data_IF_569924326148
#
_entry.id   IF_569924326148
#
_cell.length_a   1.000
_cell.length_b   1.000
_cell.length_c   1.000
_cell.angle_alpha   90.00
_cell.angle_beta   90.00
_cell.angle_gamma   90.00
#
_symmetry.space_group_name_H-M   'P 1'
#
loop_
_entity.id
_entity.type
_entity.pdbx_description
1 polymer ?
#
# COMPACT_ATOMS: atom_id res chain seq x y z
N UNK A 1 23.69 22.01 23.00
CA UNK A 1 23.65 20.31 23.15
C UNK A 1 22.03 19.58 23.10
N UNK A 2 21.05 20.09 22.45
CA UNK A 2 19.74 19.82 21.98
C UNK A 2 19.92 18.24 21.50
N UNK A 3 19.85 17.76 21.87
CA UNK A 3 19.25 15.95 21.63
C UNK A 3 17.59 16.02 20.96
N UNK A 4 17.76 15.81 19.95
CA UNK A 4 16.33 15.69 19.43
C UNK A 4 16.00 14.23 19.62
N UNK A 5 15.11 13.90 20.20
CA UNK A 5 14.42 12.52 20.25
C UNK A 5 13.52 12.25 19.00
N UNK A 6 14.29 11.61 18.36
CA UNK A 6 13.59 11.18 17.48
C UNK A 6 12.58 10.10 17.60
N UNK A 7 11.14 10.42 17.40
CA UNK A 7 10.11 9.39 18.14
C UNK A 7 10.11 8.41 16.74
N UNK A 8 10.03 7.14 16.91
CA UNK A 8 9.99 6.02 15.90
C UNK A 8 8.46 5.86 16.10
N UNK A 9 7.69 6.14 15.28
CA UNK A 9 6.45 5.75 14.95
C UNK A 9 6.74 4.56 14.20
N UNK A 10 5.95 3.93 15.01
CA UNK A 10 6.05 1.94 14.80
C UNK A 10 5.49 2.17 12.95
N UNK A 11 5.91 2.10 12.29
CA UNK A 11 5.33 1.59 11.03
C UNK A 11 4.75 -0.15 11.08
N UNK A 12 3.21 -0.24 11.21
CA UNK A 12 3.04 -0.87 10.88
C UNK A 12 3.22 -1.91 9.25
N UNK A 13 4.04 -3.00 9.42
CA UNK A 13 4.73 -3.61 8.05
C UNK A 13 3.66 -4.29 7.24
N UNK A 14 2.43 -3.38 6.64
CA UNK A 14 1.61 -4.20 6.06
C UNK A 14 2.59 -4.97 4.94
N UNK A 15 3.09 -6.41 4.55
CA UNK A 15 3.99 -7.25 3.98
C UNK A 15 3.75 -6.66 2.26
N UNK A 16 4.63 -6.70 1.34
CA UNK A 16 4.39 -5.90 0.07
C UNK A 16 5.29 -6.28 -0.64
N UNK A 17 5.04 -7.11 -1.84
CA UNK A 17 5.74 -7.58 -3.32
C UNK A 17 5.50 -6.92 -4.57
N UNK A 18 6.70 -6.42 -5.11
CA UNK A 18 7.64 -6.06 -5.94
C UNK A 18 6.71 -7.52 -7.57
N UNK A 19 6.28 -7.11 -8.36
CA UNK A 19 5.73 -8.13 -8.93
C UNK A 19 6.28 -7.71 -10.53
N UNK A 20 7.73 -7.82 -10.93
CA UNK A 20 8.12 -7.26 -12.29
C UNK A 20 7.40 -8.52 -13.47
N UNK A 21 6.66 -8.11 -14.43
CA UNK A 21 6.45 -8.60 -15.27
C UNK A 21 7.03 -8.91 -16.09
N UNK A 22 8.18 -9.92 -16.60
CA UNK A 22 9.05 -10.37 -17.47
C UNK A 22 8.32 -10.32 -19.04
N UNK A 23 8.57 -9.90 -19.77
CA UNK A 23 8.27 -9.80 -21.16
C UNK A 23 9.69 -11.02 -21.46
N UNK A 24 9.96 -11.90 -21.39
CA UNK A 24 11.09 -12.59 -22.30
C UNK A 24 10.23 -12.54 -23.29
N UNK A 25 10.62 -12.43 -24.11
CA UNK A 25 10.14 -13.16 -25.74
C UNK A 25 10.98 -14.12 -26.23
N UNK A 26 10.30 -15.22 -25.71
CA UNK A 26 10.79 -16.69 -26.14
C UNK A 26 9.87 -16.85 -27.43
N UNK A 27 10.14 -17.86 -28.59
CA UNK A 27 9.48 -18.07 -29.34
C UNK A 27 8.49 -19.23 -29.05
N UNK A 28 7.18 -18.84 -30.31
CA UNK A 28 6.01 -19.63 -29.82
C UNK A 28 6.07 -21.36 -30.00
N UNK A 29 6.06 -21.88 -28.60
CA UNK A 29 5.82 -23.25 -28.40
C UNK A 29 4.80 -23.44 -27.79
N UNK A 30 3.49 -24.07 -28.84
CA UNK A 30 2.60 -24.30 -28.21
C UNK A 30 2.24 -25.16 -26.24
N UNK A 31 2.49 -24.20 -25.72
CA UNK A 31 1.85 -24.87 -24.27
C UNK A 31 0.67 -24.76 -23.57
N UNK A 32 -0.07 -25.81 -23.76
CA UNK A 32 -1.19 -26.37 -22.71
C UNK A 32 -1.47 -25.71 -21.67
N UNK A 33 -2.55 -24.93 -21.32
CA UNK A 33 -3.16 -24.14 -19.89
C UNK A 33 -3.65 -24.84 -19.61
N UNK A 34 -2.92 -25.17 -18.26
CA UNK A 34 -3.27 -25.78 -16.90
C UNK A 34 -1.84 -25.70 -15.72
N UNK A 35 -2.19 -24.56 -15.17
CA UNK A 35 -1.74 -24.99 -13.59
C UNK A 35 -1.66 -22.66 -13.42
N UNK A 36 -3.08 -22.58 -12.62
CA UNK A 36 -3.83 -22.10 -11.58
C UNK A 36 -2.59 -21.79 -10.49
N UNK A 37 -2.36 -21.21 -10.29
CA UNK A 37 -1.52 -21.27 -8.77
C UNK A 37 -2.31 -20.95 -7.94
N UNK A 38 -2.31 -21.09 -6.54
CA UNK A 38 -3.64 -20.66 -5.38
C UNK A 38 -3.39 -19.69 -5.58
N UNK A 39 -4.56 -18.52 -5.93
CA UNK A 39 -4.86 -17.07 -5.64
C UNK A 39 -5.15 -17.36 -3.92
N UNK A 40 -3.53 -16.74 -3.11
CA UNK A 40 -3.87 -16.93 -1.95
C UNK A 40 -4.74 -15.39 -1.67
N UNK A 41 -5.96 -15.49 -1.91
CA UNK A 41 -6.71 -14.25 -1.41
C UNK A 41 -6.52 -13.65 0.15
N UNK A 42 -6.15 -12.51 -0.36
CA UNK A 42 -6.09 -11.95 1.36
C UNK A 42 -7.68 -11.99 2.10
N UNK A 43 -7.10 -12.36 3.11
CA UNK A 43 -8.66 -12.58 4.04
C UNK A 43 -9.14 -11.20 4.17
N UNK A 44 -10.41 -12.33 3.11
CA UNK A 44 -12.27 -11.17 3.47
C UNK A 44 -12.24 -10.20 4.58
N UNK A 45 -11.81 -9.10 4.73
CA UNK A 45 -12.05 -8.62 5.97
C UNK A 45 -13.35 -8.56 6.52
N UNK A 46 -14.51 -8.85 6.00
CA UNK A 46 -15.50 -9.23 6.37
C UNK A 46 -15.91 -10.35 7.24
N UNK A 47 -14.58 -11.77 6.93
CA UNK A 47 -14.80 -12.62 7.47
C UNK A 47 -14.12 -12.09 8.62
N UNK A 48 -13.25 -11.64 9.21
CA UNK A 48 -13.08 -11.06 10.48
C UNK A 48 -14.19 -10.87 11.35
N UNK A 49 -15.53 -10.49 10.79
CA UNK A 49 -16.47 -10.12 11.85
C UNK A 49 -16.84 -11.83 12.61
N UNK A 50 -17.17 -11.55 14.31
CA UNK A 50 -17.71 -12.89 14.90
C UNK A 50 -18.83 -13.25 14.30
N UNK A 51 -19.42 -14.29 14.24
CA UNK A 51 -20.45 -14.88 14.25
C UNK A 51 -21.73 -14.38 15.16
N UNK A 52 -21.21 -13.92 16.12
CA UNK A 52 -22.28 -13.10 17.75
C UNK A 52 -22.37 -11.78 17.42
N UNK A 53 -22.97 -10.78 17.62
CA UNK A 53 -23.07 -9.27 17.90
C UNK A 53 -22.83 -9.03 18.93
N UNK A 54 -21.90 -7.80 18.52
CA UNK A 54 -21.16 -7.07 20.17
C UNK A 54 -22.18 -6.49 20.95
N UNK A 55 -21.58 -6.50 22.04
CA UNK A 55 -22.78 -5.79 23.19
C UNK A 55 -23.23 -5.08 23.31
N UNK A 56 -24.45 -4.79 23.35
CA UNK A 56 -25.39 -3.41 23.73
C UNK A 56 -24.93 -2.44 25.42
N UNK A 57 -25.00 -1.72 25.34
CA UNK A 57 -24.90 -0.81 26.36
C UNK A 57 -26.02 0.03 26.11
N UNK A 58 -26.60 0.58 27.57
CA UNK A 58 -28.04 1.63 27.98
C UNK A 58 -26.85 3.08 27.15
N UNK A 59 -25.62 2.93 27.81
CA UNK A 59 -25.41 4.35 27.37
C UNK A 59 -24.15 4.65 26.82
N UNK A 60 -23.32 5.70 25.71
CA UNK A 60 -21.99 5.46 24.94
C UNK A 60 -21.25 5.22 26.30
N UNK A 61 -21.27 5.99 27.34
CA UNK A 61 -20.22 5.88 28.48
C UNK A 61 -20.33 4.75 29.18
N UNK A 62 -21.01 3.36 29.44
CA UNK A 62 -20.90 2.37 29.71
C UNK A 62 -20.30 1.70 28.78
N UNK A 63 -20.25 1.46 27.25
CA UNK A 63 -19.83 1.01 26.36
C UNK A 63 -17.88 1.56 26.54
N UNK A 64 -17.68 2.95 26.82
CA UNK A 64 -16.21 3.39 26.77
C UNK A 64 -15.72 2.49 28.17
N UNK A 65 -16.84 2.39 29.66
CA UNK A 65 -16.39 1.76 30.41
C UNK A 65 -16.00 0.69 30.24
N UNK A 66 -17.06 -0.30 28.90
CA UNK A 66 -16.38 -1.92 28.68
C UNK A 66 -15.10 -1.91 27.78
N UNK A 67 -14.84 -1.15 26.85
CA UNK A 67 -13.90 -0.03 26.41
C UNK A 67 -12.28 -0.70 27.11
N UNK A 68 -12.42 -0.25 28.40
CA UNK A 68 -11.23 0.43 29.04
C UNK A 68 -11.30 -1.09 30.08
N UNK A 69 -11.87 -1.45 30.42
CA UNK A 69 -11.84 -3.15 30.90
C UNK A 69 -11.79 -4.12 30.06
N UNK A 70 -12.08 -3.96 28.62
CA UNK A 70 -10.87 -4.58 27.71
C UNK A 70 -9.90 -4.99 27.53
N UNK A 71 -9.24 -3.66 28.07
CA UNK A 71 -8.02 -3.09 27.36
C UNK A 71 -7.02 -3.89 29.00
N UNK A 72 -7.62 -4.22 30.36
CA UNK A 72 -6.98 -5.16 31.03
C UNK A 72 -6.71 -5.99 31.10
N UNK A 73 -7.18 -6.68 29.79
CA UNK A 73 -7.08 -8.37 29.10
C UNK A 73 -5.23 -8.37 29.15
N UNK A 74 -4.51 -9.45 29.53
CA UNK A 74 -3.48 -9.74 28.68
C UNK A 74 -3.18 -9.74 27.47
N UNK A 75 -4.41 -10.08 26.37
CA UNK A 75 -4.47 -10.41 25.15
C UNK A 75 -5.76 -9.67 24.52
N UNK A 76 -5.13 -9.69 23.43
CA UNK A 76 -6.58 -8.80 22.36
C UNK A 76 -8.55 -9.52 22.38
N UNK A 77 -8.32 -10.63 23.10
CA UNK A 77 -9.68 -11.29 23.15
C UNK A 77 -10.68 -10.77 23.44
N UNK A 78 -10.24 -10.29 25.01
CA UNK A 78 -11.83 -9.26 25.44
C UNK A 78 -12.45 -8.10 24.83
N UNK A 79 -11.68 -7.64 23.80
CA UNK A 79 -11.16 -5.90 22.94
C UNK A 79 -12.05 -6.82 21.88
N UNK A 80 -11.69 -7.69 21.28
CA UNK A 80 -11.88 -8.22 20.01
C UNK A 80 -13.51 -8.59 19.75
N UNK A 81 -13.78 -9.67 21.22
CA UNK A 81 -15.38 -9.85 21.23
C UNK A 81 -16.48 -8.35 21.79
N UNK A 82 -15.55 -7.26 22.11
CA UNK A 82 -16.40 -6.04 22.27
C UNK A 82 -17.14 -5.39 20.53
N UNK A 83 -15.80 -5.13 19.97
CA UNK A 83 -15.61 -5.13 18.70
C UNK A 83 -16.62 -5.76 18.09
N UNK A 84 -17.44 -7.19 17.94
CA UNK A 84 -17.78 -7.61 17.47
C UNK A 84 -16.73 -8.64 16.39
N UNK A 85 -15.46 -8.88 17.21
CA UNK A 85 -14.32 -8.97 15.87
C UNK A 85 -14.20 -10.92 16.74
N UNK A 86 -13.55 -11.93 15.59
CA UNK A 86 -13.35 -13.38 15.42
C UNK A 86 -12.01 -13.42 16.14
N UNK A 87 -12.21 -13.60 17.42
CA UNK A 87 -10.82 -13.29 18.36
C UNK A 87 -9.76 -14.43 18.41
N UNK A 88 -10.06 -15.78 17.42
CA UNK A 88 -9.30 -16.84 16.84
C UNK A 88 -8.61 -16.39 15.69
N UNK A 89 -9.37 -15.18 14.75
CA UNK A 89 -8.74 -14.99 13.53
C UNK A 89 -7.78 -14.20 13.39
N UNK A 90 -7.98 -13.22 14.69
CA UNK A 90 -7.09 -11.76 14.66
C UNK A 90 -5.53 -12.38 15.64
N UNK A 91 -5.81 -13.21 16.17
CA UNK A 91 -4.80 -14.31 16.50
C UNK A 91 -3.89 -14.62 15.91
N UNK A 92 -4.61 -15.18 14.52
CA UNK A 92 -3.42 -15.92 13.30
C UNK A 92 -3.07 -14.36 12.93
N UNK A 93 -2.95 -13.00 12.83
CA UNK A 93 -2.38 -12.33 12.60
C UNK A 93 -0.85 -11.70 13.36
N UNK A 94 0.26 -11.31 13.31
CA UNK A 94 1.45 -11.39 13.75
C UNK A 94 1.03 -9.96 14.24
N UNK A 95 1.03 -8.65 13.43
CA UNK A 95 0.77 -7.51 14.14
C UNK A 95 -0.82 -7.08 15.14
N UNK A 96 -1.33 -8.44 15.45
CA UNK A 96 -2.79 -8.11 16.09
C UNK A 96 -1.55 -7.77 18.00
N UNK A 97 -0.94 -8.50 18.37
CA UNK A 97 -0.15 -7.91 19.36
C UNK A 97 0.11 -7.10 19.50
N UNK A 98 0.82 -6.13 18.40
CA UNK A 98 1.70 -4.93 18.81
C UNK A 98 0.04 -4.05 18.63
N UNK A 99 -0.63 -3.85 17.70
CA UNK A 99 -1.67 -3.43 17.67
C UNK A 99 -2.12 -2.66 18.72
N UNK A 100 -2.47 -4.12 19.52
CA UNK A 100 -3.37 -3.77 20.71
C UNK A 100 -2.70 -3.39 22.19
N UNK A 101 -1.33 -3.93 22.06
CA UNK A 101 -0.46 -2.71 22.71
C UNK A 101 -0.25 -1.59 22.54
N UNK A 102 -0.11 -0.88 21.47
CA UNK A 102 -0.22 0.77 20.61
C UNK A 102 -1.88 1.30 21.16
N UNK A 103 -2.80 0.33 21.39
CA UNK A 103 -4.09 0.53 21.89
C UNK A 103 -4.20 0.90 23.29
N UNK A 104 -4.19 -0.05 23.71
CA UNK A 104 -3.55 0.11 25.16
C UNK A 104 -3.01 1.18 25.84
N UNK A 105 -1.66 1.46 25.22
CA UNK A 105 -0.90 2.42 25.56
C UNK A 105 -1.17 3.55 25.69
N UNK A 106 -2.07 4.19 24.13
CA UNK A 106 -2.94 5.31 24.26
C UNK A 106 -3.76 5.21 24.98
N UNK A 107 -5.04 4.31 25.11
CA UNK A 107 -6.22 4.35 25.98
C UNK A 107 -5.77 5.00 27.52
N UNK A 108 -4.62 4.23 27.79
CA UNK A 108 -3.93 4.52 29.24
C UNK A 108 -3.52 6.15 29.76
N UNK A 109 -3.56 6.58 28.68
CA UNK A 109 -2.85 7.79 28.09
C UNK A 109 -4.23 8.88 28.33
N UNK A 110 -5.39 8.78 27.31
CA UNK A 110 -5.82 9.77 27.37
C UNK A 110 -8.01 8.23 26.28
N UNK A 111 -8.49 8.89 27.01
CA UNK A 111 -10.05 8.56 25.79
C UNK A 111 -10.59 9.34 26.27
N UNK A 112 -10.98 9.97 24.69
CA UNK A 112 -12.24 11.19 25.01
C UNK A 112 -13.32 10.34 23.70
N UNK A 113 -14.47 10.24 24.13
CA UNK A 113 -15.59 10.28 23.13
C UNK A 113 -16.15 11.73 22.47
N UNK A 114 -15.46 11.24 21.71
CA UNK A 114 -16.27 12.63 20.29
C UNK A 114 -17.49 12.47 19.82
N UNK A 115 -18.53 13.00 19.81
CA UNK A 115 -19.66 12.95 19.72
C UNK A 115 -20.27 14.31 17.92
N UNK A 116 -20.49 13.35 17.19
CA UNK A 116 -21.25 13.18 15.77
C UNK A 116 -22.47 12.98 15.60
N UNK A 117 -23.67 13.69 15.73
CA UNK A 117 -25.28 13.13 15.75
C UNK A 117 -25.22 11.97 16.25
N UNK A 118 -25.94 10.82 15.97
CA UNK A 118 -26.29 9.90 16.35
C UNK A 118 -24.76 8.69 16.31
N UNK A 119 -23.47 8.82 15.70
CA UNK A 119 -22.53 8.41 16.06
C UNK A 119 -21.25 8.88 17.17
N UNK A 120 -20.78 8.24 17.63
CA UNK A 120 -19.74 8.42 18.21
C UNK A 120 -18.57 7.52 17.96
N UNK A 121 -17.26 8.45 18.34
CA UNK A 121 -15.42 8.04 18.32
C UNK A 121 -15.56 8.46 19.30
N UNK A 122 -14.89 6.90 19.60
CA UNK A 122 -13.52 7.06 20.92
C UNK A 122 -12.29 7.67 19.92
N UNK A 123 -11.65 8.23 21.04
CA UNK A 123 -10.24 9.16 20.36
C UNK A 123 -9.59 8.67 21.69
N UNK A 124 -8.29 8.10 21.23
CA UNK A 124 -7.04 7.56 22.19
C UNK A 124 -5.71 8.46 22.28
N UNK A 125 -5.54 8.69 23.18
CA UNK A 125 -3.81 8.78 23.59
C UNK A 125 -3.81 10.75 23.15
N UNK A 126 -2.65 10.98 23.32
CA UNK A 126 -2.69 12.38 22.91
C UNK A 126 -2.51 12.68 21.62
N UNK A 127 -2.50 12.37 20.79
CA UNK A 127 -2.24 12.29 19.62
C UNK A 127 -4.39 12.48 18.92
N UNK A 128 -5.43 11.88 20.22
CA UNK A 128 -6.55 11.58 19.86
C UNK A 128 -6.71 11.05 18.92
N UNK A 129 -5.91 10.12 18.37
CA UNK A 129 -6.26 8.80 17.32
C UNK A 129 -7.27 8.35 17.37
N UNK A 130 -8.50 8.47 16.56
CA UNK A 130 -10.01 7.66 16.11
C UNK A 130 -10.10 6.47 16.47
N UNK A 131 -10.40 5.71 17.29
CA UNK A 131 -10.42 4.38 17.13
C UNK A 131 -11.37 3.70 15.57
N UNK A 132 -11.54 2.97 14.61
CA UNK A 132 -11.78 2.58 13.77
C UNK A 132 -13.55 2.68 13.96
N UNK A 133 -13.53 1.84 15.10
CA UNK A 133 -14.83 0.93 14.89
C UNK A 133 -15.61 1.66 16.16
N UNK A 134 -16.96 2.92 15.38
CA UNK A 134 -17.56 3.80 16.09
C UNK A 134 -18.87 3.27 16.88
N UNK A 135 -18.80 3.82 17.84
CA UNK A 135 -20.46 3.50 18.61
C UNK A 135 -21.36 4.23 18.01
N UNK A 136 -22.40 3.14 17.97
CA UNK A 136 -23.88 2.95 17.13
C UNK A 136 -25.13 3.15 17.84
N UNK A 137 -25.88 4.11 17.86
CA UNK A 137 -27.52 3.51 18.91
C UNK A 137 -28.25 2.80 17.71
N UNK A 138 -28.60 1.68 18.44
CA UNK A 138 -29.08 0.60 17.41
C UNK A 138 -30.41 0.66 18.93
N UNK A 139 -31.92 -0.37 18.12
CA UNK A 139 -32.78 -0.47 19.07
C UNK A 139 -32.69 -0.65 20.44
N UNK A 140 -31.69 -1.99 20.65
CA UNK A 140 -31.36 -2.35 22.23
C UNK A 140 -30.54 -1.24 23.00
N UNK A 141 -29.96 -0.48 22.47
CA UNK A 141 -28.90 0.24 22.88
C UNK A 141 -27.68 0.53 22.17
N UNK A 142 -26.16 0.81 22.42
CA UNK A 142 -25.42 1.52 22.10
C UNK A 142 -24.58 0.31 22.12
N UNK A 143 -24.26 -0.01 20.70
CA UNK A 143 -23.14 -0.77 20.56
C UNK A 143 -21.79 -0.16 19.51
N UNK A 144 -20.64 -1.12 19.67
CA UNK A 144 -19.59 -0.96 18.40
C UNK A 144 -20.33 -1.42 16.82
N UNK A 145 -20.25 -0.68 16.05
CA UNK A 145 -20.49 -1.04 14.29
C UNK A 145 -19.31 -1.63 14.26
N UNK A 146 -19.20 -2.89 14.01
CA UNK A 146 -18.51 -3.85 13.38
C UNK A 146 -18.27 -3.81 12.10
N UNK A 147 -18.97 -3.45 11.03
CA UNK A 147 -18.81 -3.42 9.46
C UNK A 147 -18.60 -2.38 9.21
N UNK A 148 -18.86 -1.05 10.00
CA UNK A 148 -18.24 0.23 9.97
C UNK A 148 -16.83 0.18 10.56
N UNK A 149 -16.51 -0.38 11.42
CA UNK A 149 -15.22 -0.07 11.83
C UNK A 149 -14.16 -1.23 10.95
N UNK A 150 -14.69 -2.07 10.19
CA UNK A 150 -13.87 -3.12 9.40
C UNK A 150 -13.78 -2.14 7.97
N UNK A 151 -14.52 -1.70 7.55
CA UNK A 151 -14.82 -0.86 6.69
C UNK A 151 -13.77 0.48 6.79
N UNK A 152 -13.71 0.93 7.65
CA UNK A 152 -12.66 2.56 8.03
C UNK A 152 -11.33 1.47 8.07
N UNK A 153 -10.96 0.48 8.70
CA UNK A 153 -9.70 -0.14 8.72
C UNK A 153 -9.44 -0.45 7.12
N UNK A 154 -9.91 -1.15 6.62
CA UNK A 154 -9.81 -1.17 4.80
C UNK A 154 -9.25 0.24 4.17
N UNK A 155 -10.74 1.30 4.96
CA UNK A 155 -10.17 2.61 3.88
C UNK A 155 -8.75 3.16 4.32
N UNK A 156 -8.27 3.32 6.03
CA UNK A 156 -7.80 3.76 6.67
C UNK A 156 -6.04 3.23 5.72
N UNK A 157 -6.32 1.79 5.36
CA UNK A 157 -5.28 0.93 4.31
C UNK A 157 -4.94 1.40 3.48
N UNK A 158 -6.38 1.30 2.66
CA UNK A 158 -6.17 1.75 1.06
C UNK A 158 -5.06 3.33 1.36
N UNK A 159 -6.03 4.36 2.21
CA UNK A 159 -5.10 6.07 2.07
C UNK A 159 -3.84 5.47 2.22
N UNK A 160 -3.38 4.70 3.49
CA UNK A 160 -1.99 4.76 3.56
C UNK A 160 -0.88 4.46 2.34
N UNK A 161 -1.88 3.09 1.59
CA UNK A 161 -0.81 2.48 0.70
C UNK A 161 -0.85 3.83 -0.68
N UNK A 162 -1.65 4.24 -0.76
CA UNK A 162 -2.20 5.40 -1.92
C UNK A 162 -1.17 6.25 -1.59
N UNK A 163 -1.17 6.70 -0.66
CA UNK A 163 0.21 7.79 -0.30
C UNK A 163 1.47 7.44 -0.03
N UNK A 164 1.87 6.17 0.38
CA UNK A 164 3.10 5.47 -0.08
C UNK A 164 3.51 5.16 -1.24
N UNK A 165 2.51 4.83 -2.33
CA UNK A 165 2.64 4.65 -3.84
C UNK A 165 2.66 6.03 -4.60
N UNK A 166 2.37 6.97 -4.07
CA UNK A 166 2.80 8.77 -4.71
C UNK A 166 4.23 9.13 -4.38
N UNK A 167 4.73 8.71 -3.28
CA UNK A 167 6.18 8.65 -2.47
C UNK A 167 7.00 8.07 -3.48
N UNK A 168 6.92 7.18 -3.39
CA UNK A 168 7.00 5.95 -4.90
C UNK A 168 7.11 5.95 -6.04
N UNK A 169 6.03 6.59 -6.61
CA UNK A 169 6.67 7.53 -7.70
C UNK A 169 7.51 9.09 -8.22
N UNK A 170 7.32 9.49 -6.83
CA UNK A 170 8.58 10.22 -6.92
C UNK A 170 10.14 9.87 -6.73
N UNK A 171 10.15 8.78 -5.86
CA UNK A 171 11.74 8.24 -5.63
C UNK A 171 11.84 7.78 -6.84
N UNK A 172 10.78 7.18 -7.27
CA UNK A 172 11.03 6.51 -8.89
C UNK A 172 11.79 7.34 -9.82
N UNK A 173 11.15 8.80 -9.82
CA UNK A 173 11.66 9.65 -10.89
C UNK A 173 13.63 10.20 -10.08
N UNK A 174 13.49 10.22 -9.41
CA UNK A 174 14.80 10.65 -8.82
C UNK A 174 15.83 9.65 -8.65
N UNK A 175 15.66 8.35 -8.32
CA UNK A 175 15.92 6.77 -8.99
C UNK A 175 16.85 7.08 -10.23
N UNK A 176 15.27 7.23 -11.34
CA UNK A 176 15.95 7.29 -12.75
C UNK A 176 16.67 8.33 -12.92
N UNK A 177 16.81 9.78 -12.77
CA UNK A 177 18.02 10.30 -12.79
C UNK A 177 18.88 10.03 -12.47
N UNK A 178 18.97 9.38 -10.99
CA UNK A 178 20.69 9.11 -10.78
C UNK A 178 20.78 7.85 -11.62
N UNK A 179 20.18 7.00 -12.09
CA UNK A 179 21.16 5.59 -12.59
C UNK A 179 21.49 6.82 -14.03
N UNK A 180 20.60 7.30 -14.90
CA UNK A 180 21.19 8.20 -15.82
C UNK A 180 22.35 8.53 -15.96
N UNK A 181 22.66 8.95 -14.91
CA UNK A 181 23.91 10.04 -15.06
C UNK A 181 25.59 9.09 -15.22
N UNK A 182 25.38 7.61 -14.62
CA UNK A 182 26.36 7.01 -14.96
C UNK A 182 26.01 5.57 -16.61
N UNK A 183 26.86 5.53 -17.52
CA UNK A 183 26.91 4.66 -18.44
C UNK A 183 26.99 3.09 -17.67
N UNK A 184 26.07 2.51 -17.58
CA UNK A 184 26.41 1.42 -16.32
C UNK A 184 26.45 0.09 -16.84
N UNK A 185 26.21 0.04 -18.01
CA UNK A 185 26.66 -1.26 -18.98
C UNK A 185 28.34 -1.15 -20.31
N UNK A 186 28.72 -0.06 -19.87
CA UNK A 186 29.71 0.37 -20.40
C UNK A 186 29.14 0.39 -22.43
N UNK A 187 28.60 1.01 -22.71
CA UNK A 187 28.42 0.77 -23.98
C UNK A 187 28.53 2.17 -24.57
N UNK A 188 28.81 3.16 -23.95
CA UNK A 188 29.12 4.60 -24.16
C UNK A 188 27.52 5.36 -23.94
N UNK A 189 27.05 5.28 -23.91
CA UNK A 189 25.85 5.72 -23.56
C UNK A 189 25.06 5.96 -22.12
N UNK A 190 24.50 7.17 -21.76
CA UNK A 190 23.78 7.58 -20.17
C UNK A 190 22.43 7.47 -20.95
N UNK A 191 21.67 6.07 -19.99
CA UNK A 191 20.32 5.57 -20.44
C UNK A 191 19.69 5.59 -18.72
N UNK A 192 17.91 5.35 -19.43
CA UNK A 192 17.17 5.24 -18.00
C UNK A 192 17.17 3.65 -17.48
N UNK A 193 16.84 3.60 -16.19
CA UNK A 193 17.10 2.16 -16.06
C UNK A 193 15.59 1.56 -16.90
N UNK A 194 15.71 0.40 -17.64
CA UNK A 194 14.37 -0.58 -18.28
C UNK A 194 14.12 -1.48 -17.05
N UNK A 195 14.71 -1.48 -16.04
CA UNK A 195 14.13 -2.34 -15.01
C UNK A 195 14.14 -1.96 -13.60
N UNK A 196 13.09 -2.39 -12.32
CA UNK A 196 13.16 -1.51 -11.37
C UNK A 196 13.69 -2.18 -10.65
N UNK A 197 14.00 -3.49 -10.34
CA UNK A 197 14.32 -4.41 -9.92
C UNK A 197 15.91 -5.06 -10.56
N UNK A 198 17.27 -5.07 -10.48
CA UNK A 198 18.38 -5.23 -11.07
C UNK A 198 18.24 -7.08 -11.44
N UNK A 199 18.98 -7.59 -12.38
CA UNK A 199 19.32 -9.31 -12.30
C UNK A 199 20.45 -9.43 -11.49
N UNK A 200 20.16 -10.74 -11.18
CA UNK A 200 21.12 -11.54 -9.92
C UNK A 200 23.03 -10.92 -10.55
N UNK A 201 23.54 -10.08 -9.19
CA UNK A 201 24.83 -9.81 -9.94
C UNK A 201 24.82 -8.61 -10.83
N UNK A 202 23.92 -8.36 -11.20
CA UNK A 202 23.82 -6.67 -12.04
C UNK A 202 23.41 -5.78 -11.69
N UNK A 203 23.61 -4.55 -12.19
CA UNK A 203 23.33 -3.27 -11.48
C UNK A 203 22.33 -2.52 -12.91
N UNK A 204 21.40 -3.40 -14.20
CA UNK A 204 20.24 -3.06 -14.72
C UNK A 204 19.24 -2.77 -14.63
N UNK A 205 19.17 -2.28 -13.33
CA UNK A 205 17.63 -1.71 -12.80
C UNK A 205 18.36 -0.40 -11.71
N UNK A 206 17.28 -0.03 -11.33
CA UNK A 206 17.28 0.86 -10.35
C UNK A 206 17.61 0.65 -8.62
N UNK A 207 17.31 -1.06 -8.30
CA UNK A 207 17.81 -1.39 -7.30
C UNK A 207 18.53 -2.53 -7.36
N UNK A 208 19.62 -3.11 -6.63
CA UNK A 208 20.51 -3.96 -6.09
C UNK A 208 20.61 -3.83 -4.78
N UNK A 209 20.83 -4.81 -4.19
CA UNK A 209 21.12 -4.93 -2.42
C UNK A 209 22.66 -4.39 -2.90
N UNK A 210 23.03 -3.59 -1.80
CA UNK A 210 24.02 -3.05 -1.34
C UNK A 210 25.43 -3.47 -1.38
N UNK A 211 26.96 -3.99 -2.10
CA UNK A 211 27.77 -4.00 -1.77
C UNK A 211 29.22 -4.04 -2.06
N UNK A 212 30.16 -4.40 -1.73
CA UNK A 212 31.55 -3.52 -1.64
C UNK A 212 31.72 -3.67 -3.64
N UNK A 213 31.15 -3.69 -4.43
CA UNK A 213 31.35 -3.84 -5.50
C UNK A 213 30.60 -2.84 -6.45
N UNK A 214 29.14 -3.01 -6.30
CA UNK A 214 28.21 -1.92 -7.01
C UNK A 214 28.35 -1.10 -5.76
N UNK A 215 28.42 -1.00 -4.57
CA UNK A 215 27.86 0.40 -3.87
C UNK A 215 26.89 0.15 -3.84
N UNK A 216 25.81 1.60 -3.50
CA UNK A 216 24.58 1.69 -3.29
C UNK A 216 23.66 2.08 -4.91
N UNK A 217 22.70 1.17 -5.07
CA UNK A 217 21.54 1.23 -5.58
C UNK A 217 20.70 2.64 -6.21
N UNK A 218 20.73 3.45 -6.91
CA UNK A 218 19.60 4.55 -7.34
C UNK A 218 18.40 4.76 -6.31
N UNK A 219 18.23 3.87 -6.32
CA UNK A 219 16.70 3.60 -5.40
C UNK A 219 17.01 3.73 -3.81
N UNK A 220 18.29 3.42 -3.54
CA UNK A 220 18.10 3.07 -2.35
C UNK A 220 18.22 2.16 -1.62
N UNK A 221 17.95 2.24 -0.16
CA UNK A 221 17.63 1.08 0.46
C UNK A 221 15.83 0.70 0.67
N UNK A 222 15.58 -0.26 0.40
CA UNK A 222 14.04 -0.88 0.05
C UNK A 222 13.86 -1.62 1.17
N UNK A 223 12.62 -1.24 1.66
CA UNK A 223 12.23 -2.49 2.79
C UNK A 223 11.87 -3.75 2.76
N UNK A 224 12.56 -4.71 3.22
CA UNK A 224 12.58 -6.13 2.79
C UNK A 224 11.55 -6.93 2.83
N UNK A 225 11.02 -6.60 3.83
CA UNK A 225 9.31 -6.97 4.33
C UNK A 225 8.74 -6.44 2.69
N UNK A 226 9.07 -5.19 2.53
CA UNK A 226 7.86 -4.86 1.36
C UNK A 226 8.60 -5.73 0.08
N UNK A 227 9.45 -5.84 -0.33
CA UNK A 227 9.94 -6.86 -0.93
C UNK A 227 10.01 -8.28 -1.16
N UNK A 228 9.37 -9.06 0.01
CA UNK A 228 9.08 -10.27 0.15
C UNK A 228 7.76 -10.31 -0.18
N UNK A 229 6.86 -9.87 0.44
CA UNK A 229 5.51 -9.91 0.27
C UNK A 229 4.83 -9.61 -1.54
N UNK A 230 5.87 -8.64 -2.16
CA UNK A 230 6.27 -8.15 -3.43
C UNK A 230 6.17 -9.84 -4.67
N UNK A 231 7.09 -10.29 -4.14
CA UNK A 231 7.70 -11.57 -4.45
C UNK A 231 6.72 -12.49 -4.20
N UNK A 232 5.76 -12.45 -3.25
CA UNK A 232 4.07 -13.21 -3.26
C UNK A 232 3.30 -12.93 -3.63
N UNK A 233 3.22 -11.69 -4.31
CA UNK A 233 2.43 -11.21 -5.32
C UNK A 233 1.08 -9.93 -4.97
N UNK A 234 1.16 -9.77 -3.63
CA UNK A 234 1.00 -8.56 -2.81
C UNK A 234 0.84 -7.01 -3.12
N UNK A 235 1.83 -6.55 -4.07
CA UNK A 235 1.95 -5.27 -4.35
C UNK A 235 3.35 -4.68 -3.55
N UNK A 236 4.26 -3.90 -3.68
CA UNK A 236 5.18 -2.88 -3.23
C UNK A 236 4.06 -1.35 -2.49
N UNK A 237 3.94 -1.72 -1.00
CA UNK A 237 2.87 -0.85 -0.59
C UNK A 237 1.01 -1.11 -1.14
N UNK A 238 0.89 -2.57 -1.29
CA UNK A 238 -0.37 -3.09 -1.88
C UNK A 238 -0.23 -2.38 -3.40
N UNK A 239 0.84 -1.99 -4.26
CA UNK A 239 0.79 -1.86 -5.79
C UNK A 239 1.31 -2.69 -6.13
N UNK A 240 1.19 -2.61 -7.83
CA UNK A 240 1.98 -3.12 -8.36
C UNK A 240 2.60 -1.91 -9.50
N UNK A 241 3.76 -2.19 -9.79
CA UNK A 241 4.33 -1.25 -10.66
C UNK A 241 5.29 -1.61 -12.37
N UNK A 242 4.75 -1.02 -13.14
CA UNK A 242 5.36 -1.49 -14.24
C UNK A 242 6.00 0.09 -15.50
N UNK A 243 7.18 -0.04 -15.83
CA UNK A 243 7.98 0.95 -16.71
C UNK A 243 7.60 1.01 -17.89
N UNK A 244 6.85 2.33 -18.27
CA UNK A 244 6.52 2.10 -19.50
C UNK A 244 7.64 2.81 -20.78
N UNK A 245 7.21 2.23 -21.73
CA UNK A 245 8.37 2.37 -22.95
C UNK A 245 8.31 3.43 -23.69
N UNK A 246 7.13 4.53 -23.62
CA UNK A 246 6.47 5.58 -24.37
C UNK A 246 5.75 6.55 -24.07
N UNK A 247 5.72 7.49 -24.81
CA UNK A 247 4.13 8.35 -24.43
C UNK A 247 3.28 8.08 -25.52
N UNK A 248 2.01 8.88 -25.54
CA UNK A 248 1.17 9.06 -26.21
C UNK A 248 0.65 10.10 -26.59
N UNK A 249 0.21 10.48 -27.81
CA UNK A 249 -0.37 11.56 -28.39
C UNK A 249 -0.93 12.72 -27.43
N UNK A 250 -1.82 12.44 -26.17
CA UNK A 250 -1.81 13.50 -25.28
C UNK A 250 -1.35 14.26 -24.48
N UNK A 251 0.29 13.96 -24.92
CA UNK A 251 1.10 14.46 -24.02
C UNK A 251 2.05 15.12 -25.23
N UNK A 252 2.62 16.79 -24.33
CA UNK A 252 3.31 17.72 -24.47
C UNK A 252 4.35 16.80 -25.74
N UNK A 253 4.83 17.19 -26.91
CA UNK A 253 5.33 16.24 -28.04
C UNK A 253 5.11 15.44 -28.95
N UNK A 254 3.44 15.06 -28.50
CA UNK A 254 3.06 13.65 -29.12
C UNK A 254 3.35 12.30 -29.05
N UNK A 255 2.83 11.30 -29.60
CA UNK A 255 3.32 10.46 -29.17
C UNK A 255 4.93 9.68 -29.79
N UNK A 256 5.68 9.09 -28.84
CA UNK A 256 6.90 8.38 -29.72
C UNK A 256 7.46 7.63 -27.78
N UNK A 257 8.57 6.75 -28.76
CA UNK A 257 8.72 5.90 -28.06
C UNK A 257 10.03 6.03 -27.01
N UNK A 258 10.34 5.76 -26.00
CA UNK A 258 11.23 6.22 -24.97
C UNK A 258 12.52 5.25 -25.09
N UNK A 259 12.45 4.44 -25.78
CA UNK A 259 13.55 3.45 -25.85
C UNK A 259 14.00 3.34 -27.50
N UNK A 260 15.14 3.73 -27.72
CA UNK A 260 15.88 4.02 -28.92
C UNK A 260 17.05 3.44 -29.01
N UNK A 261 17.10 2.10 -30.44
CA UNK A 261 18.11 1.27 -30.52
C UNK A 261 18.62 0.24 -29.52
N UNK A 262 17.40 -0.11 -28.06
CA UNK A 262 17.74 -0.70 -26.82
C UNK A 262 18.18 0.20 -26.12
N UNK A 263 18.37 1.50 -26.31
CA UNK A 263 18.52 2.36 -24.67
C UNK A 263 17.84 3.29 -24.45
N UNK A 264 16.98 3.31 -23.34
CA UNK A 264 16.13 4.03 -22.61
C UNK A 264 17.03 5.69 -22.35
N UNK A 265 16.57 6.72 -23.70
CA UNK A 265 17.27 7.55 -24.06
C UNK A 265 16.38 9.10 -24.03
N UNK A 266 15.39 8.64 -24.41
CA UNK A 266 13.94 9.69 -24.71
C UNK A 266 13.23 9.99 -23.61
N UNK A 267 13.07 9.53 -22.37
CA UNK A 267 12.72 10.04 -22.03
C UNK A 267 12.39 8.33 -20.72
N UNK A 268 11.22 8.26 -19.79
CA UNK A 268 10.78 7.33 -19.26
C UNK A 268 9.49 7.79 -18.36
N UNK A 269 8.47 6.88 -17.72
CA UNK A 269 7.49 6.68 -17.32
C UNK A 269 7.28 5.46 -16.44
N UNK A 270 6.60 5.38 -15.46
CA UNK A 270 5.83 4.40 -14.40
C UNK A 270 4.50 4.27 -13.85
N UNK A 271 3.74 3.34 -14.40
CA UNK A 271 2.55 3.60 -13.41
C UNK A 271 2.39 2.27 -12.69
N UNK A 272 1.37 2.46 -11.53
CA UNK A 272 1.24 1.76 -10.58
C UNK A 272 -0.15 1.74 -10.18
N UNK A 273 -0.63 0.14 -9.80
CA UNK A 273 -2.30 -0.08 -9.79
C UNK A 273 -2.36 -0.90 -8.53
N UNK A 274 -3.63 -0.83 -7.91
CA UNK A 274 -3.62 -2.00 -6.52
C UNK A 274 -2.82 -3.40 -7.02
N UNK A 275 -3.08 -4.24 -5.89
CA UNK A 275 -2.77 -5.33 -5.89
C UNK A 275 -4.36 -6.01 -6.04
N UNK A 276 -5.01 -5.69 -5.08
CA UNK A 276 -6.38 -5.87 -4.97
C UNK A 276 -7.08 -4.63 -5.28
N UNK A 277 -7.59 -4.09 -6.18
CA UNK A 277 -9.10 -3.08 -6.13
C UNK A 277 -10.00 -3.44 -4.53
N UNK A 278 -9.78 -2.04 -4.16
CA UNK A 278 -10.70 -1.80 -3.02
C UNK A 278 -10.63 -2.32 -1.42
N UNK A 279 -9.33 -3.33 -1.69
CA UNK A 279 -8.51 -3.53 -0.93
C UNK A 279 -7.24 -3.02 0.00
N UNK A 280 -6.17 -2.87 -0.82
CA UNK A 280 -4.94 -2.29 -1.34
C UNK A 280 -4.86 -1.12 -1.73
N UNK A 281 -5.66 -0.47 -2.41
CA UNK A 281 -5.76 0.51 -3.23
C UNK A 281 -7.41 0.91 -3.87
N UNK A 282 -7.82 2.23 -4.41
CA UNK A 282 -8.20 2.57 -5.17
C UNK A 282 -7.81 3.01 -6.90
N UNK A 283 -6.75 4.17 -6.79
CA UNK A 283 -6.26 4.81 -8.06
C UNK A 283 -5.70 3.89 -8.39
N UNK A 284 -5.00 4.03 -9.25
CA UNK A 284 -4.09 3.95 -10.37
C UNK A 284 -3.39 5.30 -10.54
N UNK A 285 -2.12 4.99 -10.62
CA UNK A 285 -0.86 5.76 -10.72
C UNK A 285 -0.33 5.79 -11.64
N UNK A 286 0.21 7.44 -12.14
CA UNK A 286 1.27 6.99 -13.19
C UNK A 286 2.36 8.44 -13.41
N UNK A 287 3.50 8.02 -13.91
CA UNK A 287 4.61 9.30 -13.59
C UNK A 287 5.51 9.24 -14.49
N UNK A 288 5.96 10.46 -15.41
CA UNK A 288 6.91 10.39 -15.97
C UNK A 288 7.91 11.05 -15.43
N UNK A 289 9.38 11.53 -16.36
CA UNK A 289 10.44 12.14 -16.24
C UNK A 289 9.85 13.64 -16.04
N UNK A 290 8.65 14.27 -15.81
CA UNK A 290 8.36 15.58 -15.13
C UNK A 290 7.87 15.72 -13.78
N UNK A 291 7.96 14.55 -13.05
CA UNK A 291 7.85 14.54 -12.02
C UNK A 291 5.74 14.86 -11.81
N UNK A 292 5.07 14.74 -12.27
CA UNK A 292 3.75 14.98 -12.25
C UNK A 292 2.59 13.79 -11.99
N UNK A 293 2.45 13.49 -11.16
CA UNK A 293 1.54 11.98 -10.53
C UNK A 293 0.40 12.41 -10.94
N UNK A 294 0.04 11.40 -11.67
CA UNK A 294 -1.57 11.62 -12.30
C UNK A 294 -2.26 10.49 -11.18
N UNK A 295 -3.85 10.29 -10.99
CA UNK A 295 -4.16 9.57 -10.68
C UNK A 295 -5.96 9.14 -11.60
N UNK A 296 -6.19 7.85 -11.70
CA UNK A 296 -7.48 7.70 -11.89
C UNK A 296 -8.03 6.28 -11.57
N UNK A 297 -9.26 6.29 -10.73
CA UNK A 297 -10.10 5.19 -10.57
C UNK A 297 -10.41 4.55 -11.99
N UNK A 298 -9.84 3.40 -12.34
CA UNK A 298 -10.25 2.34 -13.48
C UNK A 298 -11.81 1.11 -13.34
N UNK A 299 -11.85 1.04 -11.69
CA UNK A 299 -12.59 0.08 -10.90
C UNK A 299 -12.43 -1.36 -11.05
N UNK A 300 -13.02 -2.47 -10.53
CA UNK A 300 -12.81 -3.62 -10.27
C UNK A 300 -12.09 -4.38 -11.43
N UNK A 301 -12.08 -3.77 -12.63
CA UNK A 301 -11.33 -4.54 -13.90
C UNK A 301 -9.91 -3.98 -14.12
N UNK A 302 -9.72 -2.95 -13.23
CA UNK A 302 -8.33 -2.27 -13.21
C UNK A 302 -6.67 -3.62 -13.39
N UNK A 303 -6.64 -4.48 -12.62
CA UNK A 303 -5.67 -5.38 -13.37
C UNK A 303 -5.58 -5.70 -14.56
N UNK A 304 -6.94 -6.02 -15.22
CA UNK A 304 -7.39 -6.11 -16.91
C UNK A 304 -6.76 -5.21 -17.70
N UNK A 305 -6.86 -3.82 -17.56
CA UNK A 305 -6.89 -2.73 -18.12
C UNK A 305 -6.06 -2.44 -18.23
N UNK A 306 -4.92 -2.48 -17.03
CA UNK A 306 -3.14 -1.63 -17.09
C UNK A 306 -2.45 -2.78 -17.70
N UNK A 307 -2.86 -4.30 -18.37
CA UNK A 307 -1.96 -5.32 -19.04
C UNK A 307 -1.87 -4.61 -20.51
N UNK A 308 -2.78 -3.95 -20.86
CA UNK A 308 -2.98 -2.80 -22.00
C UNK A 308 -2.31 -1.54 -21.96
N UNK A 309 -1.47 -0.90 -21.27
CA UNK A 309 -1.04 0.60 -21.08
C UNK A 309 0.59 0.18 -21.45
N UNK A 310 0.49 0.30 -22.58
CA UNK A 310 2.28 0.87 -22.59
C UNK A 310 3.24 1.70 -22.48
N UNK A 311 2.28 2.95 -22.77
CA UNK A 311 2.55 4.26 -22.96
C UNK A 311 2.07 5.23 -21.75
N UNK A 312 2.80 6.26 -21.36
CA UNK A 312 2.13 7.51 -20.61
C UNK A 312 1.46 8.36 -21.36
N UNK A 313 -0.01 8.31 -21.09
CA UNK A 313 -0.74 8.94 -21.97
C UNK A 313 -2.02 9.51 -21.17
N UNK A 314 -2.26 10.19 -19.80
CA UNK A 314 -3.12 10.65 -19.23
C UNK A 314 -3.72 11.54 -20.03
N UNK A 315 -5.40 11.68 -19.89
CA UNK A 315 -6.20 12.11 -20.79
C UNK A 315 -7.11 12.89 -19.37
N UNK A 316 -8.01 13.55 -20.05
CA UNK A 316 -9.02 14.60 -19.05
C UNK A 316 -9.61 13.78 -17.81
N UNK A 317 -9.41 12.97 -18.31
CA UNK A 317 -9.97 11.37 -17.26
C UNK A 317 -9.00 11.34 -15.97
N UNK A 318 -7.86 11.93 -16.32
CA UNK A 318 -6.79 11.91 -15.12
C UNK A 318 -6.86 12.51 -14.45
N UNK A 319 -6.61 12.85 -12.94
CA UNK A 319 -6.81 14.14 -12.32
C UNK A 319 -5.18 14.31 -12.03
N UNK A 320 -4.87 15.01 -11.26
CA UNK A 320 -3.30 15.95 -11.11
C UNK A 320 -3.24 15.45 -9.71
N UNK A 321 -2.78 14.46 -8.82
CA UNK A 321 -2.18 14.44 -7.51
C UNK A 321 -1.51 15.39 -7.09
N UNK A 322 -2.66 16.69 -5.88
CA UNK A 322 -2.30 17.15 -5.41
C UNK A 322 -1.51 17.58 -3.99
N UNK A 323 -0.55 17.43 -3.54
CA UNK A 323 -0.07 17.60 -2.49
C UNK A 323 -1.08 18.36 -1.22
#
# INVERSE_FOLDING_TARGET
>A
MKTMLRTKLSRSACAVALAVGFAAALPVGAFTQDATAPEVAAPDIDSLAAATEPPAFATPEAAVDAFKKALEAPDAGPLAELLGLDAEKLKADENTAETYAAIKEGAAKRVVLDSAGDRRTLQIGDKLWPLPFPLVKFDDGWAFDTFAGLEEVVNRRVGENELQTIATMHAYVEAQDDYASVDRDADGVEEYAQKLISSDGATDGLYWPTDDVNGESPAGDLDQDQLDAAAAGDGYFGYKYKILTGQGDNIAGGAYDYVINGNMIAGFALIAWPAKYGETGAHTFAVNQQGIVYEIDLGPATGDIVKYIDRFNPDEAWEIVTD
#
